data_IF_845329530357
#
_entry.id   IF_845329530357
#
_cell.length_a   1.000
_cell.length_b   1.000
_cell.length_c   1.000
_cell.angle_alpha   90.00
_cell.angle_beta   90.00
_cell.angle_gamma   90.00
#
_symmetry.space_group_name_H-M   'P 1'
#
loop_
_entity.id
_entity.type
_entity.pdbx_description
1 polymer ?
#
# COMPACT_ATOMS: atom_id res chain seq x y z
N UNK A 1 7.29 -10.62 14.67
CA UNK A 1 6.13 -10.15 13.34
C UNK A 1 6.57 -10.83 12.23
N UNK A 2 5.48 -11.29 11.51
CA UNK A 2 5.76 -12.07 10.10
C UNK A 2 5.17 -11.28 9.52
N UNK A 3 5.90 -11.14 8.09
CA UNK A 3 5.39 -10.18 6.86
C UNK A 3 4.75 -11.11 5.80
N UNK A 4 3.74 -11.28 5.38
CA UNK A 4 3.09 -12.08 3.91
C UNK A 4 3.67 -11.52 2.67
N UNK A 5 4.49 -12.23 1.93
CA UNK A 5 4.65 -12.20 0.71
C UNK A 5 4.55 -12.08 -0.25
N UNK A 6 2.61 -11.55 0.06
CA UNK A 6 1.52 -11.21 -0.69
C UNK A 6 1.40 -10.71 -0.57
N UNK A 7 1.22 -9.29 -1.20
CA UNK A 7 1.21 -7.85 -1.43
C UNK A 7 0.37 -7.11 -2.23
N UNK A 8 -0.72 -6.03 -1.76
CA UNK A 8 -0.93 -4.87 -2.82
C UNK A 8 -0.15 -3.76 -3.56
N UNK A 9 0.49 -3.56 -4.55
CA UNK A 9 1.23 -2.50 -4.35
C UNK A 9 0.30 -1.25 -5.11
N UNK A 10 0.59 -0.33 -4.92
CA UNK A 10 -0.42 1.11 -5.43
C UNK A 10 0.89 1.83 -5.80
N UNK A 11 0.82 2.04 -7.07
CA UNK A 11 1.80 3.43 -7.86
C UNK A 11 1.05 4.26 -8.53
N UNK A 12 1.81 5.26 -8.78
CA UNK A 12 1.42 5.73 -10.14
C UNK A 12 1.76 5.64 -11.48
N UNK A 13 0.79 6.29 -12.45
CA UNK A 13 0.86 5.46 -13.86
C UNK A 13 1.93 6.75 -14.59
N UNK A 14 2.08 7.78 -14.15
CA UNK A 14 2.40 8.45 -15.02
C UNK A 14 3.29 9.62 -14.11
N UNK A 15 4.80 9.30 -13.37
CA UNK A 15 5.65 10.05 -12.82
C UNK A 15 6.35 11.52 -13.90
N UNK A 16 5.44 12.51 -14.60
CA UNK A 16 5.88 13.45 -15.45
C UNK A 16 7.80 13.78 -14.14
N UNK A 17 8.59 14.30 -14.89
CA UNK A 17 9.68 14.40 -14.35
C UNK A 17 9.76 15.15 -13.08
N UNK A 18 9.11 15.23 -12.40
CA UNK A 18 8.61 16.06 -11.33
C UNK A 18 9.66 15.33 -9.96
N UNK A 19 10.51 16.34 -8.76
CA UNK A 19 10.70 15.30 -7.60
C UNK A 19 9.62 15.19 -6.89
N UNK A 20 9.62 13.62 -6.99
CA UNK A 20 8.39 13.04 -5.77
C UNK A 20 9.24 13.52 -4.14
N UNK A 21 8.26 14.41 -4.07
CA UNK A 21 8.70 15.04 -2.76
C UNK A 21 6.72 15.18 -2.02
N UNK A 22 5.87 15.09 -2.63
CA UNK A 22 4.94 14.96 -1.77
C UNK A 22 4.54 13.94 -0.84
N UNK A 23 4.91 14.49 0.44
CA UNK A 23 4.63 13.45 1.32
C UNK A 23 3.30 12.57 1.64
N UNK A 24 3.42 11.62 0.98
CA UNK A 24 2.39 10.35 1.25
C UNK A 24 1.80 10.69 2.65
N UNK A 25 2.63 9.95 3.74
CA UNK A 25 2.65 9.42 5.19
C UNK A 25 1.39 10.40 5.97
N UNK A 26 0.89 12.17 5.28
CA UNK A 26 0.31 12.99 6.29
C UNK A 26 -0.75 12.72 5.86
N UNK A 27 -0.59 12.12 4.28
CA UNK A 27 -2.09 11.56 3.53
C UNK A 27 -3.31 10.98 4.41
N UNK A 28 -2.06 9.34 3.95
CA UNK A 28 -2.59 8.43 4.39
C UNK A 28 -3.14 8.27 6.07
N UNK A 29 -2.08 9.37 6.68
CA UNK A 29 -2.73 9.04 8.56
C UNK A 29 -4.13 9.91 8.59
N UNK A 30 -4.00 11.06 7.64
CA UNK A 30 -5.22 11.87 8.14
C UNK A 30 -6.81 11.02 7.58
N UNK A 31 -6.34 10.39 6.37
CA UNK A 31 -7.45 9.30 5.77
C UNK A 31 -7.57 8.05 7.02
N UNK A 32 -7.14 8.05 7.75
CA UNK A 32 -6.80 7.15 8.55
C UNK A 32 -6.57 5.39 8.01
N UNK A 33 -5.69 5.62 6.94
CA UNK A 33 -5.22 4.27 6.66
C UNK A 33 -4.06 3.95 7.21
N UNK A 34 -3.13 4.56 7.68
CA UNK A 34 -2.22 4.52 8.96
C UNK A 34 -2.21 4.88 10.05
N UNK A 35 -2.19 3.10 10.94
CA UNK A 35 -1.70 3.74 12.45
C UNK A 35 -0.49 3.55 12.74
N UNK A 36 -0.50 3.25 13.81
CA UNK A 36 1.29 3.22 14.56
C UNK A 36 1.97 2.85 13.45
N UNK A 37 3.38 3.58 13.78
CA UNK A 37 4.41 3.33 13.06
C UNK A 37 5.72 2.29 13.68
N UNK A 38 5.41 0.84 12.94
CA UNK A 38 6.37 -0.29 13.36
C UNK A 38 7.89 -0.17 13.21
N UNK A 39 8.05 0.15 11.81
CA UNK A 39 9.82 0.42 11.41
C UNK A 39 9.84 1.81 10.70
N UNK A 40 11.03 1.91 10.03
CA UNK A 40 10.88 2.53 9.32
C UNK A 40 10.76 2.25 7.56
N UNK A 41 9.48 3.20 7.59
CA UNK A 41 8.30 3.12 6.47
C UNK A 41 7.71 2.04 6.50
N UNK A 42 7.33 1.35 7.80
CA UNK A 42 6.36 0.61 7.75
C UNK A 42 5.43 0.67 9.27
N UNK A 43 4.21 0.48 8.66
CA UNK A 43 3.13 1.44 9.65
C UNK A 43 2.07 0.00 10.02
N UNK A 44 1.44 0.04 11.44
CA UNK A 44 0.01 -0.72 11.20
C UNK A 44 -0.96 -0.17 10.76
N UNK A 45 -2.24 -1.23 10.42
CA UNK A 45 -3.00 -0.24 9.50
C UNK A 45 -4.25 0.30 10.35
N UNK A 46 -4.42 1.25 9.80
CA UNK A 46 -5.14 2.56 10.36
C UNK A 46 -6.88 2.31 10.69
N UNK A 47 -7.39 2.82 11.34
CA UNK A 47 -8.76 2.68 11.76
C UNK A 47 -10.03 2.27 10.80
N UNK A 48 -9.60 3.33 9.22
CA UNK A 48 -10.68 3.36 8.56
C UNK A 48 -10.03 2.66 7.16
N UNK A 49 -9.11 1.27 7.89
CA UNK A 49 -8.63 0.42 6.87
C UNK A 49 -9.37 -0.33 6.06
N UNK A 50 -10.40 -1.06 6.80
CA UNK A 50 -11.65 -2.06 6.25
C UNK A 50 -12.57 -1.19 5.62
N UNK A 51 -12.78 0.05 5.55
CA UNK A 51 -13.84 1.27 4.96
C UNK A 51 -13.01 1.55 3.43
N UNK A 52 -11.48 1.43 3.77
CA UNK A 52 -10.36 2.27 2.38
C UNK A 52 -10.24 0.82 1.82
N UNK A 53 -10.02 -0.50 1.59
CA UNK A 53 -9.75 -1.53 1.08
C UNK A 53 -10.96 -2.71 1.06
N UNK A 54 -11.67 -2.51 0.65
CA UNK A 54 -12.35 -3.68 -0.45
C UNK A 54 -12.49 -5.42 -0.50
N UNK A 55 -12.67 -5.81 0.62
CA UNK A 55 -12.54 -6.79 0.48
C UNK A 55 -13.49 -7.77 -0.34
N UNK A 56 -13.28 -8.50 -1.41
CA UNK A 56 -14.06 -9.41 -2.32
C UNK A 56 -14.77 -10.73 -2.07
N UNK A 57 -14.51 -11.19 -1.18
CA UNK A 57 -15.17 -12.54 -0.62
C UNK A 57 -14.45 -12.44 1.03
N UNK A 58 -14.79 -13.77 1.47
CA UNK A 58 -14.45 -14.24 2.66
C UNK A 58 -13.15 -14.23 2.95
N UNK A 59 -12.37 -13.37 2.88
CA UNK A 59 -10.86 -12.79 3.64
C UNK A 59 -10.39 -13.88 4.91
N UNK A 60 -10.22 -14.94 5.09
CA UNK A 60 -9.98 -15.94 6.02
C UNK A 60 -9.04 -15.20 7.13
N UNK A 61 -8.26 -14.39 7.13
CA UNK A 61 -6.71 -14.60 7.53
C UNK A 61 -6.62 -12.69 7.70
N UNK A 62 -7.41 -11.90 7.56
CA UNK A 62 -7.73 -10.60 8.13
C UNK A 62 -7.17 -10.24 10.06
N UNK A 63 -6.08 -10.31 9.76
CA UNK A 63 -5.26 -9.75 11.10
C UNK A 63 -4.69 -8.28 11.04
N UNK A 64 -5.31 -7.75 11.87
CA UNK A 64 -4.87 -6.25 11.64
C UNK A 64 -4.10 -5.95 12.69
N UNK A 65 -3.31 -6.74 13.79
CA UNK A 65 -2.99 -6.71 14.77
C UNK A 65 -1.78 -7.51 14.75
N UNK A 66 -0.73 -7.09 14.95
CA UNK A 66 0.64 -7.52 14.58
C UNK A 66 0.53 -8.63 15.82
N UNK A 67 1.17 -10.06 15.53
CA UNK A 67 0.97 -11.01 16.43
C UNK A 67 2.31 -11.79 16.37
N UNK A 68 2.79 -12.63 17.26
CA UNK A 68 3.96 -13.47 17.46
C UNK A 68 3.86 -14.50 16.24
N UNK A 69 4.76 -14.87 14.55
CA UNK A 69 4.52 -16.16 14.34
C UNK A 69 3.08 -15.71 13.45
N UNK A 70 2.66 -14.94 13.34
CA UNK A 70 1.22 -14.89 12.59
C UNK A 70 1.50 -13.43 11.30
N UNK A 71 1.01 -14.00 10.18
CA UNK A 71 1.00 -12.74 8.71
C UNK A 71 -0.30 -11.88 9.76
N UNK A 72 0.01 -10.81 8.98
CA UNK A 72 -1.16 -9.09 9.40
C UNK A 72 -0.47 -8.15 8.59
N UNK A 73 -2.19 -7.69 8.38
CA UNK A 73 -2.08 -6.24 7.98
C UNK A 73 -1.20 -5.76 7.98
N UNK A 74 -0.43 -5.12 6.80
CA UNK A 74 0.59 -3.85 7.21
C UNK A 74 0.29 -2.34 6.08
N UNK A 75 0.49 -1.52 6.27
CA UNK A 75 0.82 -0.33 5.17
C UNK A 75 2.63 -0.18 5.29
N UNK A 76 2.83 -0.07 4.00
CA UNK A 76 4.56 0.46 3.97
C UNK A 76 4.82 1.44 2.83
N UNK A 77 5.77 2.20 3.17
CA UNK A 77 6.01 3.26 2.36
C UNK A 77 7.41 3.42 1.55
N UNK A 78 7.54 4.06 1.24
CA UNK A 78 9.19 4.77 0.61
C UNK A 78 9.98 5.12 2.10
N UNK A 79 11.14 4.62 2.26
CA UNK A 79 11.70 5.60 2.78
C UNK A 79 12.84 6.18 2.80
N UNK A 80 13.33 6.07 1.66
CA UNK A 80 14.28 6.84 0.56
C UNK A 80 13.61 7.32 -0.51
N UNK A 81 14.12 8.04 -1.45
CA UNK A 81 13.80 8.79 -3.03
C UNK A 81 14.49 7.38 -4.01
N UNK A 82 15.08 6.21 -3.46
CA UNK A 82 15.26 5.64 -4.48
C UNK A 82 14.45 4.65 -5.49
N UNK A 83 15.01 4.59 -6.47
CA UNK A 83 13.90 3.97 -7.45
C UNK A 83 13.93 2.55 -7.37
N UNK A 84 12.65 1.90 -7.05
CA UNK A 84 12.48 0.25 -6.70
C UNK A 84 11.66 -0.67 -8.19
N UNK A 85 12.39 -1.72 -7.83
CA UNK A 85 11.72 -2.66 -9.36
C UNK A 85 10.59 -3.36 -8.46
N UNK A 86 9.68 -3.26 -8.97
CA UNK A 86 8.51 -4.31 -8.31
C UNK A 86 8.43 -5.63 -9.53
N UNK A 87 8.32 -6.80 -9.47
CA UNK A 87 7.79 -7.93 -9.95
C UNK A 87 6.56 -8.07 -9.92
N UNK A 88 5.44 -7.91 -10.56
CA UNK A 88 3.71 -7.67 -10.15
C UNK A 88 3.56 -8.96 -10.84
N UNK A 89 1.93 -9.75 -10.57
CA UNK A 89 1.57 -11.17 -11.12
C UNK A 89 0.93 -10.09 -12.51
N UNK A 90 1.06 -11.05 -13.30
CA UNK A 90 0.41 -11.16 -14.44
C UNK A 90 0.41 -9.75 -15.33
N UNK A 91 1.90 -8.48 -14.80
CA UNK A 91 2.31 -7.45 -15.38
C UNK A 91 3.53 -7.47 -15.54
N UNK A 92 4.11 -6.24 -16.48
CA UNK A 92 5.66 -6.12 -16.39
C UNK A 92 6.32 -5.69 -15.03
N UNK A 93 7.35 -6.04 -14.99
CA UNK A 93 8.48 -5.24 -14.39
C UNK A 93 7.92 -3.69 -13.82
N UNK A 94 7.87 -3.03 -12.80
CA UNK A 94 7.25 -1.41 -12.36
C UNK A 94 8.34 -0.99 -11.84
N UNK A 95 9.02 0.01 -12.39
CA UNK A 95 10.00 0.69 -11.77
C UNK A 95 9.54 2.36 -11.45
N UNK A 96 9.70 2.18 -10.11
CA UNK A 96 9.02 3.29 -9.59
C UNK A 96 8.97 4.47 -7.90
N UNK A 97 9.45 5.43 -7.82
CA UNK A 97 10.06 5.98 -6.47
C UNK A 97 9.00 6.00 -5.28
N UNK A 98 7.62 5.75 -6.07
CA UNK A 98 6.48 6.35 -5.14
C UNK A 98 5.65 5.07 -5.15
N UNK A 99 5.56 4.92 -4.28
CA UNK A 99 4.57 3.92 -3.78
C UNK A 99 4.15 3.54 -2.69
N UNK A 100 2.69 2.91 -2.93
CA UNK A 100 2.25 2.40 -1.24
C UNK A 100 2.34 0.38 -1.31
N UNK A 101 2.69 -0.16 -0.18
CA UNK A 101 2.00 -1.36 -0.16
C UNK A 101 1.05 -1.93 0.71
N UNK A 102 0.44 -2.22 0.43
CA UNK A 102 -0.77 -3.14 1.54
C UNK A 102 -0.16 -4.44 1.97
N UNK A 103 0.06 -5.03 2.91
CA UNK A 103 0.93 -6.63 3.11
C UNK A 103 -0.44 -7.44 3.65
N UNK A 104 0.01 -8.59 3.13
CA UNK A 104 -1.17 -9.96 3.53
C UNK A 104 -2.13 -9.87 2.80
N UNK A 105 -2.28 -9.19 1.49
CA UNK A 105 -3.51 -9.18 0.64
C UNK A 105 -2.92 -10.12 -0.61
N UNK A 106 -4.08 -11.15 -0.68
CA UNK A 106 -3.26 -12.35 -1.93
C UNK A 106 -4.71 -11.71 -2.99
N UNK A 107 -3.52 -12.41 -4.12
CA UNK A 107 -4.57 -11.83 -5.17
C UNK A 107 -5.93 -12.03 -5.63
N UNK A 108 -6.66 -10.93 -6.22
CA UNK A 108 -8.23 -10.69 -5.97
C UNK A 108 -9.30 -10.60 -4.38
N UNK A 109 -7.71 -10.88 -3.82
CA UNK A 109 -8.60 -10.56 -2.02
C UNK A 109 -9.30 -9.74 -1.99
N UNK A 110 -8.74 -8.66 -2.11
CA UNK A 110 -9.11 -6.97 -1.80
C UNK A 110 -8.11 -5.98 -2.69
N UNK A 111 -9.27 -4.81 -3.27
CA UNK A 111 -8.98 -3.71 -4.15
C UNK A 111 -9.13 -2.61 -3.02
N UNK A 112 -8.23 -2.01 -3.36
CA UNK A 112 -7.93 -0.16 -3.05
C UNK A 112 -9.33 1.14 -3.08
N UNK A 113 -10.30 1.02 -2.18
CA UNK A 113 -11.32 1.59 -2.40
C UNK A 113 -11.04 2.85 -3.36
N UNK A 114 -11.99 3.34 -4.53
CA UNK A 114 -11.61 4.58 -5.20
C UNK A 114 -11.31 6.05 -4.12
N UNK A 115 -11.31 6.20 -2.82
CA UNK A 115 -11.22 7.41 -2.09
C UNK A 115 -9.70 7.23 -1.67
N UNK A 116 -8.58 6.04 -1.45
CA UNK A 116 -7.83 6.07 -1.54
C UNK A 116 -6.50 6.67 -2.59
N UNK A 117 -7.13 5.46 -3.89
CA UNK A 117 -6.74 6.58 -4.71
C UNK A 117 -6.51 7.42 -5.49
N UNK A 118 -8.10 8.09 -5.14
CA UNK A 118 -8.53 9.92 -4.75
C UNK A 118 -7.21 10.57 -4.24
N UNK A 119 -7.00 9.95 -3.35
CA UNK A 119 -6.40 10.71 -2.10
C UNK A 119 -5.05 10.89 -2.38
N UNK A 120 -4.64 10.08 -2.93
CA UNK A 120 -3.16 9.45 -3.58
C UNK A 120 -2.69 10.48 -4.64
N UNK A 121 -3.93 10.23 -5.50
CA UNK A 121 -3.78 11.52 -6.95
C UNK A 121 -4.08 12.71 -6.77
N UNK A 122 -4.79 12.95 -5.30
CA UNK A 122 -4.60 14.32 -4.98
C UNK A 122 -3.41 15.33 -4.33
N UNK A 123 -2.52 14.44 -4.18
CA UNK A 123 -1.27 14.86 -3.24
C UNK A 123 -0.23 14.63 -4.27
N UNK A 124 -0.43 13.48 -5.10
CA UNK A 124 0.56 12.99 -6.78
C UNK A 124 0.76 14.16 -7.38
N UNK A 125 -0.59 14.39 -7.72
CA UNK A 125 -0.47 15.23 -8.79
C UNK A 125 -1.07 14.00 -10.19
N UNK A 126 -1.22 12.58 -10.26
CA UNK A 126 -0.92 12.17 -11.01
C UNK A 126 -1.83 11.11 -10.47
N UNK A 127 -2.10 10.14 -11.57
CA UNK A 127 -3.43 8.61 -11.39
C UNK A 127 -2.45 7.52 -10.70
N UNK A 128 -3.31 6.97 -9.89
CA UNK A 128 -2.91 5.81 -9.55
C UNK A 128 -3.08 4.47 -9.74
N UNK A 129 -2.44 3.64 -9.64
CA UNK A 129 -3.06 1.86 -9.85
C UNK A 129 -2.73 1.22 -9.11
N UNK A 130 -3.03 -0.30 -9.18
CA UNK A 130 -3.00 -0.93 -8.09
C UNK A 130 -2.16 -2.63 -8.86
N UNK A 131 -1.68 -3.58 -8.19
CA UNK A 131 -1.44 -4.92 -8.50
C UNK A 131 -0.88 -5.42 -7.72
N UNK A 132 -0.69 -7.11 -7.33
CA UNK A 132 -0.62 -7.63 -6.56
C UNK A 132 0.81 -8.42 -7.16
N UNK A 133 1.53 -8.86 -6.20
CA UNK A 133 2.72 -9.39 -5.63
C UNK A 133 2.85 -10.57 -4.72
N UNK A 134 3.96 -11.34 -4.88
CA UNK A 134 4.42 -12.27 -4.33
C UNK A 134 6.01 -12.24 -4.02
#
# INVERSE_FOLDING_TARGET
MQYSAHQLVLFPVTVADRPAVASLEPCLQTLGLLGERLEAGRFAVGEAFLSLVCFLGCSPDIELIPQAGKPFCYIQLPCSAAMVDFQLIRKPPLRVREWVIIGNIHEAEAVPDAAVLNALEAVSGCRWKYAYRR
#
